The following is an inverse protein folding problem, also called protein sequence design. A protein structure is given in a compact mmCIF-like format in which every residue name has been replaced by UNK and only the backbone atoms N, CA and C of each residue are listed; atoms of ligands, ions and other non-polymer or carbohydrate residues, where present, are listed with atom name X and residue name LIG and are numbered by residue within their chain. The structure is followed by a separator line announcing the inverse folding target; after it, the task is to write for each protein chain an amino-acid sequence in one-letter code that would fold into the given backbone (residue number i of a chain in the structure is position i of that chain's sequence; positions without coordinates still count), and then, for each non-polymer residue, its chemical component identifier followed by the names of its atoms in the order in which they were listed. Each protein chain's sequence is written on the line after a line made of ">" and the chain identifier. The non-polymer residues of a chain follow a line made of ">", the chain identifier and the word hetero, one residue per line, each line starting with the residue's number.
data_IF_943819188084
#
_entry.id   IF_943819188084
#
_cell.length_a   1.000
_cell.length_b   1.000
_cell.length_c   1.000
_cell.angle_alpha   90.00
_cell.angle_beta   90.00
_cell.angle_gamma   90.00
#
_symmetry.space_group_name_H-M   'P 1'
#
loop_
_entity.id
_entity.type
_entity.pdbx_description
1 polymer ?
2 water ?
#
# COMPACT_ATOMS: atom_id res chain seq x y z
N UNK A 3 -7.25 -22.69 5.11
CA UNK A 3 -6.78 -21.29 4.95
C UNK A 3 -5.25 -21.22 5.04
N UNK A 4 -4.58 -21.84 4.06
CA UNK A 4 -3.12 -21.75 3.92
C UNK A 4 -2.64 -20.36 3.46
N UNK A 5 -1.40 -20.04 3.80
CA UNK A 5 -0.67 -18.93 3.19
C UNK A 5 0.61 -19.50 2.57
N UNK A 6 0.66 -19.50 1.24
CA UNK A 6 1.83 -20.03 0.57
C UNK A 6 2.24 -19.21 -0.65
N UNK A 7 3.50 -19.33 -1.02
CA UNK A 7 3.98 -18.87 -2.31
C UNK A 7 5.27 -19.60 -2.73
N UNK A 8 5.48 -19.75 -4.02
CA UNK A 8 6.72 -20.36 -4.45
C UNK A 8 7.58 -19.29 -5.11
N UNK A 9 8.86 -19.26 -4.75
CA UNK A 9 9.78 -18.38 -5.42
C UNK A 9 10.38 -18.99 -6.70
N UNK A 10 10.11 -18.34 -7.84
CA UNK A 10 10.55 -18.81 -9.14
C UNK A 10 11.55 -17.92 -9.88
N UNK A 11 11.97 -16.82 -9.25
CA UNK A 11 13.04 -15.96 -9.79
C UNK A 11 14.40 -16.56 -9.53
N UNK A 12 15.44 -15.83 -9.95
CA UNK A 12 16.80 -16.35 -9.89
C UNK A 12 17.29 -16.28 -8.47
N UNK A 13 18.44 -16.90 -8.20
CA UNK A 13 19.11 -16.76 -6.92
C UNK A 13 19.34 -15.28 -6.57
N UNK A 14 19.76 -14.49 -7.57
CA UNK A 14 20.03 -13.07 -7.36
C UNK A 14 18.76 -12.34 -6.97
N UNK A 15 17.72 -12.54 -7.76
CA UNK A 15 16.42 -11.96 -7.48
C UNK A 15 15.90 -12.36 -6.08
N UNK A 16 16.20 -13.57 -5.61
CA UNK A 16 15.81 -14.05 -4.26
C UNK A 16 16.36 -13.19 -3.14
N UNK A 17 17.67 -12.93 -3.20
CA UNK A 17 18.35 -12.12 -2.20
C UNK A 17 17.84 -10.67 -2.29
N UNK A 18 17.62 -10.23 -3.51
CA UNK A 18 17.09 -8.91 -3.77
C UNK A 18 15.67 -8.72 -3.24
N UNK A 19 14.85 -9.78 -3.31
CA UNK A 19 13.49 -9.70 -2.78
C UNK A 19 13.47 -9.71 -1.26
N UNK A 20 14.35 -10.48 -0.67
CA UNK A 20 14.56 -10.54 0.76
C UNK A 20 14.87 -9.20 1.36
N UNK A 21 15.91 -8.56 0.82
CA UNK A 21 16.31 -7.24 1.27
C UNK A 21 15.18 -6.22 1.13
N UNK A 22 14.47 -6.20 0.02
CA UNK A 22 13.28 -5.32 -0.13
C UNK A 22 12.18 -5.59 0.92
N UNK A 23 11.89 -6.86 1.11
CA UNK A 23 10.89 -7.26 2.06
C UNK A 23 11.32 -6.85 3.47
N UNK A 24 12.54 -7.13 3.85
CA UNK A 24 12.99 -6.93 5.21
C UNK A 24 12.93 -5.43 5.59
N UNK A 25 13.28 -4.58 4.63
CA UNK A 25 13.23 -3.14 4.83
C UNK A 25 11.79 -2.71 4.95
N UNK A 26 10.89 -3.31 4.17
CA UNK A 26 9.45 -2.99 4.28
C UNK A 26 8.90 -3.37 5.67
N UNK A 27 9.41 -4.48 6.22
CA UNK A 27 9.12 -4.91 7.59
C UNK A 27 9.61 -3.86 8.59
N UNK A 28 10.85 -3.39 8.41
CA UNK A 28 11.40 -2.27 9.22
C UNK A 28 10.46 -1.04 9.11
N UNK A 29 10.07 -0.68 7.88
CA UNK A 29 9.18 0.44 7.70
C UNK A 29 7.93 0.22 8.52
N UNK A 30 7.38 -0.98 8.44
CA UNK A 30 6.10 -1.30 9.04
C UNK A 30 6.18 -1.38 10.55
N UNK A 31 7.28 -1.92 11.05
CA UNK A 31 7.53 -1.91 12.45
C UNK A 31 7.36 -0.48 12.97
N UNK A 32 7.89 0.49 12.23
CA UNK A 32 7.73 1.89 12.58
C UNK A 32 6.30 2.40 12.56
N UNK A 33 5.50 1.95 11.58
CA UNK A 33 4.07 2.30 11.56
C UNK A 33 3.46 1.84 12.89
N UNK A 34 3.89 0.69 13.40
CA UNK A 34 3.29 0.12 14.62
C UNK A 34 3.81 0.78 15.89
N UNK A 35 5.13 0.86 16.02
CA UNK A 35 5.73 1.52 17.15
C UNK A 35 5.09 2.92 17.37
N UNK A 36 4.93 3.69 16.31
CA UNK A 36 4.38 5.03 16.46
C UNK A 36 2.86 5.06 16.65
N UNK A 37 2.17 3.99 16.27
CA UNK A 37 0.74 3.93 16.59
C UNK A 37 0.62 3.75 18.11
N UNK A 38 1.60 3.06 18.69
CA UNK A 38 1.60 2.75 20.11
C UNK A 38 1.87 3.99 20.92
N UNK A 39 2.83 4.80 20.49
CA UNK A 39 3.11 6.08 21.15
C UNK A 39 1.93 7.04 21.05
N UNK A 40 1.23 7.06 19.93
CA UNK A 40 0.04 7.89 19.80
C UNK A 40 -0.95 7.57 20.92
N UNK A 41 -1.29 6.29 21.05
CA UNK A 41 -2.24 5.78 22.04
C UNK A 41 -1.70 5.87 23.46
N UNK A 42 -0.38 5.74 23.62
CA UNK A 42 0.24 5.78 24.95
C UNK A 42 0.86 7.14 25.32
N UNK A 43 0.37 8.23 24.74
CA UNK A 43 0.85 9.57 25.14
C UNK A 43 -0.03 10.75 24.75
N UNK A 44 -0.26 11.60 25.75
CA UNK A 44 -1.25 12.67 25.74
C UNK A 44 -0.64 14.08 25.87
N UNK A 45 -0.60 14.78 24.75
CA UNK A 45 -0.08 16.13 24.68
C UNK A 45 -0.52 16.64 23.32
N UNK A 46 -0.83 17.94 23.25
CA UNK A 46 -1.40 18.55 22.05
C UNK A 46 -0.42 18.60 20.87
N UNK A 47 0.84 18.94 21.13
CA UNK A 47 1.81 19.10 20.04
C UNK A 47 2.64 17.84 19.86
N UNK A 48 2.62 16.98 20.87
CA UNK A 48 3.18 15.64 20.75
C UNK A 48 2.41 14.81 19.73
N UNK A 49 1.11 15.07 19.59
CA UNK A 49 0.24 14.29 18.69
C UNK A 49 0.57 14.52 17.21
N UNK A 50 0.89 15.77 16.87
CA UNK A 50 1.20 16.12 15.49
C UNK A 50 2.60 15.61 15.07
N UNK A 51 3.56 15.69 15.98
CA UNK A 51 4.86 15.07 15.81
C UNK A 51 4.73 13.55 15.52
N UNK A 52 3.91 12.87 16.32
CA UNK A 52 3.71 11.43 16.20
C UNK A 52 2.92 11.11 14.93
N UNK A 53 1.88 11.89 14.64
CA UNK A 53 1.10 11.63 13.45
C UNK A 53 2.02 11.68 12.20
N UNK A 54 2.82 12.74 12.08
CA UNK A 54 3.74 12.95 10.97
C UNK A 54 4.77 11.83 10.84
N UNK A 55 5.43 11.45 11.93
CA UNK A 55 6.38 10.34 11.87
C UNK A 55 5.64 9.02 11.45
N UNK A 56 4.51 8.73 12.08
CA UNK A 56 3.65 7.63 11.67
C UNK A 56 3.34 7.66 10.17
N UNK A 57 2.91 8.81 9.65
CA UNK A 57 2.49 8.84 8.24
C UNK A 57 3.70 8.65 7.31
N UNK A 58 4.91 8.98 7.80
CA UNK A 58 6.13 8.82 7.04
C UNK A 58 6.52 7.36 6.94
N UNK A 59 6.25 6.61 8.01
CA UNK A 59 6.44 5.18 8.00
C UNK A 59 5.40 4.53 7.07
N UNK A 60 4.18 5.06 7.03
CA UNK A 60 3.17 4.56 6.07
C UNK A 60 3.63 4.66 4.60
N UNK A 61 4.26 5.78 4.25
CA UNK A 61 4.81 6.02 2.92
C UNK A 61 6.00 5.14 2.62
N UNK A 62 6.99 5.05 3.52
CA UNK A 62 8.13 4.14 3.30
C UNK A 62 7.72 2.65 3.18
N UNK A 63 6.83 2.20 4.07
CA UNK A 63 6.21 0.89 3.95
C UNK A 63 5.51 0.70 2.58
N UNK A 64 4.66 1.64 2.14
CA UNK A 64 4.08 1.54 0.81
C UNK A 64 5.15 1.55 -0.29
N UNK A 65 6.24 2.30 -0.07
CA UNK A 65 7.24 2.43 -1.14
C UNK A 65 7.90 1.09 -1.34
N UNK A 66 8.41 0.53 -0.25
CA UNK A 66 8.97 -0.81 -0.29
C UNK A 66 8.00 -1.87 -0.79
N UNK A 67 6.73 -1.82 -0.43
CA UNK A 67 5.80 -2.78 -0.98
C UNK A 67 5.68 -2.64 -2.50
N UNK A 68 5.73 -1.41 -2.99
CA UNK A 68 5.71 -1.10 -4.43
C UNK A 68 6.80 -1.81 -5.21
N UNK A 69 7.94 -2.05 -4.54
CA UNK A 69 9.16 -2.59 -5.13
C UNK A 69 9.20 -4.14 -5.08
N UNK A 70 8.25 -4.74 -4.42
CA UNK A 70 8.17 -6.19 -4.41
C UNK A 70 7.91 -6.69 -5.83
N UNK A 71 8.59 -7.77 -6.19
CA UNK A 71 8.41 -8.42 -7.47
C UNK A 71 8.37 -7.39 -8.64
N UNK A 72 9.48 -6.66 -8.85
CA UNK A 72 9.50 -5.61 -9.88
C UNK A 72 9.34 -6.16 -11.30
N UNK A 73 9.93 -7.34 -11.55
CA UNK A 73 9.75 -8.04 -12.83
C UNK A 73 8.45 -8.81 -12.93
N UNK A 74 7.67 -8.88 -11.84
CA UNK A 74 6.30 -9.47 -11.86
C UNK A 74 6.24 -10.96 -12.18
N UNK A 75 7.28 -11.69 -11.79
CA UNK A 75 7.45 -13.09 -12.21
C UNK A 75 8.43 -13.83 -11.29
N UNK A 76 8.57 -13.38 -10.07
CA UNK A 76 9.47 -14.07 -9.14
C UNK A 76 8.70 -14.98 -8.20
N UNK A 77 7.37 -14.94 -8.26
CA UNK A 77 6.53 -15.76 -7.35
C UNK A 77 5.47 -16.54 -8.12
N UNK A 78 5.21 -17.77 -7.73
CA UNK A 78 4.06 -18.44 -8.28
C UNK A 78 3.28 -19.09 -7.17
N UNK A 79 2.03 -19.42 -7.51
CA UNK A 79 1.11 -20.11 -6.62
C UNK A 79 1.03 -19.38 -5.28
N UNK A 80 0.75 -18.09 -5.38
CA UNK A 80 0.57 -17.20 -4.25
C UNK A 80 -0.84 -17.41 -3.72
N UNK A 81 -0.91 -18.05 -2.56
CA UNK A 81 -2.20 -18.38 -1.95
C UNK A 81 -2.40 -17.60 -0.64
N UNK A 82 -3.50 -16.86 -0.59
CA UNK A 82 -3.90 -16.13 0.61
C UNK A 82 -5.25 -16.67 1.09
N UNK A 83 -5.21 -17.33 2.25
CA UNK A 83 -6.38 -17.97 2.83
C UNK A 83 -7.02 -18.92 1.80
N UNK A 84 -6.18 -19.82 1.29
CA UNK A 84 -6.61 -20.82 0.31
C UNK A 84 -7.06 -20.30 -1.04
N UNK A 85 -6.88 -18.99 -1.32
CA UNK A 85 -7.23 -18.46 -2.64
C UNK A 85 -5.96 -18.12 -3.45
N UNK A 86 -5.91 -18.65 -4.66
CA UNK A 86 -4.74 -18.57 -5.52
C UNK A 86 -4.79 -17.31 -6.35
N UNK A 87 -3.89 -16.38 -6.06
CA UNK A 87 -3.88 -15.10 -6.73
C UNK A 87 -3.19 -15.12 -8.10
N UNK A 88 -2.28 -16.06 -8.34
CA UNK A 88 -1.75 -16.28 -9.71
C UNK A 88 -2.87 -16.31 -10.71
N UNK A 89 -3.77 -17.26 -10.49
CA UNK A 89 -4.89 -17.48 -11.37
C UNK A 89 -5.70 -16.21 -11.56
N UNK A 90 -6.05 -15.57 -10.45
CA UNK A 90 -6.89 -14.38 -10.48
C UNK A 90 -6.23 -13.23 -11.24
N UNK A 91 -4.95 -12.97 -10.96
CA UNK A 91 -4.25 -11.85 -11.58
C UNK A 91 -4.07 -12.06 -13.10
N UNK A 92 -3.72 -13.28 -13.48
CA UNK A 92 -3.58 -13.66 -14.91
C UNK A 92 -4.86 -13.37 -15.71
N UNK A 93 -5.99 -13.54 -15.06
CA UNK A 93 -7.31 -13.34 -15.66
C UNK A 93 -7.73 -11.87 -15.65
N UNK A 94 -6.88 -10.99 -15.16
CA UNK A 94 -7.23 -9.58 -15.11
C UNK A 94 -6.75 -8.88 -16.37
N UNK A 95 -7.65 -8.07 -16.91
CA UNK A 95 -7.36 -7.17 -18.02
C UNK A 95 -5.90 -6.67 -18.06
N UNK A 96 -5.35 -6.32 -16.90
CA UNK A 96 -3.98 -5.77 -16.81
C UNK A 96 -2.90 -6.70 -16.23
N UNK A 97 -3.28 -7.92 -15.85
CA UNK A 97 -2.29 -8.88 -15.32
C UNK A 97 -1.55 -8.28 -14.13
N UNK A 98 -0.24 -8.57 -14.01
CA UNK A 98 0.58 -7.98 -12.95
C UNK A 98 1.12 -8.95 -11.94
N UNK A 99 1.71 -8.44 -10.85
CA UNK A 99 2.34 -9.27 -9.84
C UNK A 99 1.32 -9.79 -8.86
N UNK A 100 1.20 -11.14 -8.75
CA UNK A 100 0.36 -11.79 -7.77
C UNK A 100 0.88 -11.58 -6.36
N UNK A 101 2.19 -11.36 -6.22
CA UNK A 101 2.78 -11.11 -4.92
C UNK A 101 2.37 -9.73 -4.34
N UNK A 102 2.46 -8.66 -5.13
CA UNK A 102 1.99 -7.38 -4.63
C UNK A 102 0.46 -7.35 -4.53
N UNK A 103 -0.20 -8.13 -5.39
CA UNK A 103 -1.68 -8.26 -5.29
C UNK A 103 -2.04 -8.87 -3.92
N UNK A 104 -1.20 -9.80 -3.45
CA UNK A 104 -1.45 -10.48 -2.18
C UNK A 104 -1.18 -9.52 -1.06
N UNK A 105 -0.15 -8.71 -1.23
CA UNK A 105 0.36 -7.85 -0.14
C UNK A 105 -0.66 -6.84 0.37
N UNK A 106 -1.52 -6.38 -0.54
CA UNK A 106 -2.60 -5.48 -0.24
C UNK A 106 -3.75 -6.11 0.54
N UNK A 107 -3.64 -7.40 0.86
CA UNK A 107 -4.63 -8.11 1.70
C UNK A 107 -4.07 -8.21 3.08
N UNK A 108 -4.98 -8.21 4.04
CA UNK A 108 -4.63 -8.43 5.43
C UNK A 108 -3.87 -9.73 5.50
N UNK A 109 -2.67 -9.70 6.07
CA UNK A 109 -1.78 -10.86 6.21
C UNK A 109 -1.31 -11.56 4.90
N UNK A 110 -1.60 -10.96 3.76
CA UNK A 110 -0.94 -11.31 2.48
C UNK A 110 0.55 -11.58 2.63
N UNK A 111 1.20 -10.85 3.51
CA UNK A 111 2.64 -10.93 3.65
C UNK A 111 3.09 -12.30 4.11
N UNK A 112 2.19 -13.03 4.76
CA UNK A 112 2.51 -14.38 5.24
C UNK A 112 2.84 -15.31 4.06
N UNK A 113 2.04 -15.23 3.00
CA UNK A 113 2.33 -15.88 1.72
C UNK A 113 3.73 -15.53 1.15
N UNK A 114 4.07 -14.22 1.02
CA UNK A 114 5.36 -13.78 0.48
C UNK A 114 6.56 -14.15 1.40
N UNK A 115 6.35 -14.12 2.71
CA UNK A 115 7.44 -14.42 3.64
C UNK A 115 7.78 -15.92 3.57
N UNK A 116 6.77 -16.75 3.32
CA UNK A 116 7.00 -18.17 3.10
C UNK A 116 7.88 -18.38 1.88
N UNK A 117 7.56 -17.73 0.76
CA UNK A 117 8.38 -17.81 -0.46
C UNK A 117 9.79 -17.39 -0.19
N UNK A 118 9.97 -16.45 0.74
CA UNK A 118 11.30 -15.83 0.93
C UNK A 118 12.08 -16.45 2.06
N UNK A 119 11.57 -17.55 2.59
CA UNK A 119 12.18 -18.25 3.72
C UNK A 119 12.34 -17.25 4.88
N UNK A 120 11.38 -16.35 5.06
CA UNK A 120 11.44 -15.47 6.22
C UNK A 120 10.60 -16.07 7.35
N UNK A 121 11.27 -16.33 8.47
CA UNK A 121 10.63 -17.03 9.59
C UNK A 121 9.45 -16.25 10.12
N UNK A 122 8.29 -16.90 10.09
CA UNK A 122 7.01 -16.31 10.46
C UNK A 122 6.93 -15.92 11.94
N UNK A 123 7.82 -16.51 12.74
CA UNK A 123 7.84 -16.31 14.19
C UNK A 123 8.26 -14.91 14.61
N UNK A 124 9.06 -14.24 13.79
CA UNK A 124 9.45 -12.84 14.06
C UNK A 124 8.41 -11.86 13.54
N UNK A 125 7.20 -12.36 13.31
CA UNK A 125 6.16 -11.59 12.64
C UNK A 125 6.77 -10.55 11.69
N UNK A 126 7.29 -11.02 10.54
CA UNK A 126 7.80 -10.04 9.57
C UNK A 126 6.66 -9.46 8.75
N UNK A 127 5.80 -8.66 9.39
CA UNK A 127 4.61 -8.16 8.71
C UNK A 127 4.95 -6.95 7.89
N UNK A 128 4.11 -6.71 6.91
CA UNK A 128 4.08 -5.54 6.14
C UNK A 128 2.60 -5.45 5.85
N UNK A 129 1.93 -4.36 6.21
CA UNK A 129 0.54 -4.10 5.77
C UNK A 129 0.54 -2.75 5.12
N UNK A 130 -0.41 -2.53 4.20
CA UNK A 130 -0.49 -1.34 3.42
C UNK A 130 -1.98 -1.04 3.27
N UNK A 131 -2.69 -1.14 4.40
CA UNK A 131 -4.13 -0.90 4.40
C UNK A 131 -4.60 0.25 5.32
N UNK A 132 -3.67 1.01 5.93
CA UNK A 132 -4.06 2.20 6.71
C UNK A 132 -5.17 2.99 6.04
N UNK A 133 -6.18 3.37 6.83
CA UNK A 133 -7.23 4.24 6.32
C UNK A 133 -7.17 5.61 7.00
N UNK A 134 -7.54 5.65 8.27
CA UNK A 134 -7.81 6.89 9.00
C UNK A 134 -6.59 7.85 8.97
N UNK A 135 -5.41 7.32 9.25
CA UNK A 135 -4.18 8.09 9.30
C UNK A 135 -3.33 8.07 8.01
N UNK A 136 -3.85 7.48 6.96
CA UNK A 136 -3.12 7.39 5.73
C UNK A 136 -2.97 8.79 5.12
N UNK A 137 -1.72 9.22 4.85
CA UNK A 137 -1.49 10.51 4.17
C UNK A 137 -2.08 10.56 2.78
N UNK A 138 -2.21 9.42 2.08
CA UNK A 138 -2.90 9.42 0.79
C UNK A 138 -4.34 8.95 0.90
N UNK A 139 -5.12 9.24 -0.13
CA UNK A 139 -6.47 8.72 -0.25
C UNK A 139 -6.31 7.18 -0.17
N UNK A 140 -6.97 6.50 0.79
CA UNK A 140 -6.60 5.09 1.05
C UNK A 140 -6.63 4.05 -0.10
N UNK A 141 -7.67 4.03 -0.93
CA UNK A 141 -7.77 3.04 -1.98
C UNK A 141 -6.71 3.31 -3.06
N UNK A 142 -6.39 4.58 -3.27
CA UNK A 142 -5.31 4.94 -4.20
C UNK A 142 -4.02 4.36 -3.72
N UNK A 143 -3.75 4.46 -2.43
CA UNK A 143 -2.44 4.02 -1.93
C UNK A 143 -2.30 2.50 -2.15
N UNK A 144 -3.43 1.78 -2.03
CA UNK A 144 -3.44 0.32 -2.19
C UNK A 144 -3.26 -0.04 -3.65
N UNK A 145 -3.95 0.69 -4.53
CA UNK A 145 -3.78 0.54 -5.98
C UNK A 145 -2.35 0.84 -6.45
N UNK A 146 -1.72 1.87 -5.92
CA UNK A 146 -0.36 2.14 -6.29
C UNK A 146 0.55 0.96 -5.90
N UNK A 147 0.29 0.34 -4.76
CA UNK A 147 1.09 -0.81 -4.34
C UNK A 147 0.86 -1.99 -5.32
N UNK A 148 -0.41 -2.27 -5.60
CA UNK A 148 -0.82 -3.33 -6.49
C UNK A 148 -0.05 -3.17 -7.80
N UNK A 149 -0.01 -1.95 -8.34
CA UNK A 149 0.75 -1.68 -9.57
C UNK A 149 2.25 -1.38 -9.43
N UNK A 150 2.86 -1.53 -8.26
CA UNK A 150 4.33 -1.37 -8.16
C UNK A 150 4.80 0.01 -8.59
N UNK A 151 3.88 1.00 -8.48
CA UNK A 151 4.12 2.40 -8.81
C UNK A 151 4.99 3.07 -7.77
N UNK A 152 6.23 2.58 -7.65
CA UNK A 152 7.25 3.15 -6.77
C UNK A 152 7.63 4.55 -7.26
N UNK A 153 7.30 4.84 -8.51
CA UNK A 153 7.51 6.17 -9.07
C UNK A 153 6.52 7.14 -8.39
N UNK A 154 5.31 6.66 -8.13
CA UNK A 154 4.24 7.53 -7.64
C UNK A 154 4.12 7.59 -6.12
N UNK A 155 4.48 6.52 -5.43
CA UNK A 155 4.33 6.55 -3.98
C UNK A 155 5.29 7.63 -3.47
N UNK A 156 4.76 8.64 -2.73
CA UNK A 156 5.63 9.65 -2.13
C UNK A 156 6.41 8.97 -1.03
N UNK A 157 7.62 9.44 -0.75
CA UNK A 157 8.48 8.85 0.32
C UNK A 157 8.55 9.80 1.52
N UNK A 158 7.82 10.90 1.47
CA UNK A 158 7.80 11.81 2.64
C UNK A 158 6.52 12.64 2.66
N UNK A 159 6.01 12.94 3.87
CA UNK A 159 4.71 13.65 4.00
C UNK A 159 4.71 15.05 3.35
N UNK A 160 5.80 15.80 3.54
CA UNK A 160 6.09 17.02 2.79
C UNK A 160 5.85 16.94 1.30
N UNK A 161 6.00 15.75 0.72
CA UNK A 161 6.09 15.59 -0.73
C UNK A 161 4.86 14.93 -1.37
N UNK A 162 3.87 14.60 -0.54
CA UNK A 162 2.58 14.05 -0.97
C UNK A 162 1.81 15.14 -1.75
N UNK A 163 1.51 14.92 -3.03
CA UNK A 163 0.71 15.87 -3.78
C UNK A 163 -0.73 15.92 -3.31
N UNK A 164 -1.33 17.11 -3.19
CA UNK A 164 -2.75 17.18 -2.76
C UNK A 164 -3.63 16.29 -3.64
N UNK A 165 -3.28 16.21 -4.91
CA UNK A 165 -3.99 15.36 -5.86
C UNK A 165 -4.00 13.86 -5.48
N UNK A 166 -3.15 13.46 -4.54
CA UNK A 166 -3.15 12.08 -4.08
C UNK A 166 -3.85 11.91 -2.71
N UNK A 167 -4.48 12.98 -2.23
CA UNK A 167 -5.05 12.99 -0.89
C UNK A 167 -6.37 13.75 -0.85
N UNK A 168 -6.38 14.87 -0.12
CA UNK A 168 -7.57 15.69 0.06
C UNK A 168 -8.18 16.18 -1.24
N UNK A 169 -7.33 16.33 -2.26
CA UNK A 169 -7.77 16.77 -3.57
C UNK A 169 -7.59 15.68 -4.60
N UNK A 170 -8.02 14.47 -4.24
CA UNK A 170 -7.81 13.28 -5.04
C UNK A 170 -8.55 13.37 -6.35
N UNK A 171 -9.67 14.08 -6.35
CA UNK A 171 -10.53 14.21 -7.52
C UNK A 171 -9.80 14.88 -8.70
N UNK A 172 -8.80 15.71 -8.40
CA UNK A 172 -7.96 16.33 -9.43
C UNK A 172 -7.20 15.30 -10.25
N UNK A 173 -6.75 14.22 -9.59
CA UNK A 173 -6.04 13.12 -10.26
C UNK A 173 -6.98 12.31 -11.14
N UNK A 174 -8.20 12.09 -10.68
CA UNK A 174 -9.19 11.37 -11.47
C UNK A 174 -9.61 12.14 -12.71
N UNK A 175 -9.97 13.41 -12.55
CA UNK A 175 -10.43 14.24 -13.67
C UNK A 175 -9.38 14.30 -14.77
N UNK A 176 -8.14 14.59 -14.35
CA UNK A 176 -6.98 14.67 -15.24
C UNK A 176 -6.96 13.67 -16.41
N UNK A 177 -7.59 12.50 -16.23
CA UNK A 177 -7.45 11.41 -17.21
C UNK A 177 -8.72 10.97 -17.97
N UNK A 178 -9.70 11.87 -18.06
CA UNK A 178 -10.86 11.72 -18.98
C UNK A 178 -11.57 10.36 -18.91
N UNK A 179 -11.24 9.61 -17.87
CA UNK A 179 -11.62 8.21 -17.63
C UNK A 179 -13.14 7.96 -17.47
N UNK A 180 -13.65 6.81 -17.98
CA UNK A 180 -15.07 6.47 -17.77
C UNK A 180 -15.40 6.14 -16.31
N UNK A 181 -16.53 6.66 -15.84
CA UNK A 181 -17.02 6.39 -14.49
C UNK A 181 -18.47 5.94 -14.63
N UNK A 182 -18.82 4.81 -14.03
CA UNK A 182 -20.22 4.39 -13.99
C UNK A 182 -20.96 4.95 -12.77
N UNK A 183 -22.26 4.67 -12.69
CA UNK A 183 -23.11 5.25 -11.64
C UNK A 183 -22.78 4.78 -10.23
N UNK A 184 -22.40 3.51 -10.08
CA UNK A 184 -21.96 3.01 -8.78
C UNK A 184 -20.78 3.85 -8.31
N UNK A 185 -19.74 3.91 -9.14
CA UNK A 185 -18.54 4.69 -8.88
C UNK A 185 -18.82 6.16 -8.58
N UNK A 186 -19.73 6.75 -9.35
CA UNK A 186 -20.14 8.14 -9.14
C UNK A 186 -20.72 8.36 -7.75
N UNK A 187 -21.49 7.38 -7.27
CA UNK A 187 -22.12 7.44 -5.97
C UNK A 187 -21.09 7.30 -4.81
N UNK A 188 -20.11 6.42 -5.01
CA UNK A 188 -18.97 6.28 -4.11
C UNK A 188 -18.12 7.55 -4.07
N UNK A 189 -17.95 8.20 -5.22
CA UNK A 189 -17.07 9.38 -5.31
C UNK A 189 -17.67 10.58 -4.60
N UNK A 190 -19.00 10.63 -4.60
CA UNK A 190 -19.77 11.64 -3.92
C UNK A 190 -19.61 11.53 -2.42
N UNK A 191 -19.44 10.30 -1.94
CA UNK A 191 -19.22 10.05 -0.53
C UNK A 191 -17.78 10.40 -0.15
N UNK A 192 -16.85 10.12 -1.05
CA UNK A 192 -15.44 10.34 -0.76
C UNK A 192 -15.02 11.79 -0.93
N UNK A 193 -15.71 12.52 -1.81
CA UNK A 193 -15.53 13.97 -1.93
C UNK A 193 -15.90 14.63 -0.63
N UNK A 194 -16.91 14.07 0.05
CA UNK A 194 -17.27 14.49 1.40
C UNK A 194 -16.13 14.18 2.37
N UNK A 195 -15.64 12.94 2.34
CA UNK A 195 -14.52 12.51 3.19
C UNK A 195 -13.75 11.40 2.45
N UNK A 196 -12.54 11.72 1.95
CA UNK A 196 -11.75 10.77 1.18
C UNK A 196 -11.25 9.59 2.01
N UNK A 197 -11.36 9.73 3.33
CA UNK A 197 -10.92 8.74 4.26
C UNK A 197 -12.09 7.95 4.86
N UNK A 198 -13.28 8.06 4.27
CA UNK A 198 -14.44 7.26 4.69
C UNK A 198 -14.13 5.77 4.50
N UNK A 199 -14.23 4.96 5.58
CA UNK A 199 -13.91 3.53 5.48
C UNK A 199 -14.84 2.87 4.49
N UNK A 200 -14.40 1.76 3.91
CA UNK A 200 -15.16 1.09 2.87
C UNK A 200 -16.44 0.40 3.38
N UNK A 201 -16.46 -0.04 4.64
CA UNK A 201 -17.68 -0.66 5.18
C UNK A 201 -18.71 0.40 5.51
N UNK A 202 -18.24 1.61 5.85
CA UNK A 202 -19.17 2.73 5.92
C UNK A 202 -19.80 3.00 4.57
N UNK A 203 -18.97 3.02 3.52
CA UNK A 203 -19.47 3.30 2.17
C UNK A 203 -20.46 2.21 1.79
N UNK A 204 -20.12 0.95 2.09
CA UNK A 204 -21.01 -0.21 1.91
C UNK A 204 -22.39 0.00 2.53
N UNK A 205 -22.42 0.29 3.83
CA UNK A 205 -23.66 0.52 4.56
C UNK A 205 -24.47 1.69 3.98
N UNK A 206 -23.77 2.72 3.52
CA UNK A 206 -24.42 3.94 3.05
C UNK A 206 -25.11 3.76 1.70
N UNK A 207 -24.61 2.83 0.90
CA UNK A 207 -25.17 2.59 -0.44
C UNK A 207 -25.97 1.28 -0.51
N UNK A 208 -26.01 0.54 0.61
CA UNK A 208 -26.67 -0.76 0.65
C UNK A 208 -25.95 -1.80 -0.17
N UNK A 209 -24.62 -1.71 -0.22
CA UNK A 209 -23.80 -2.67 -0.95
C UNK A 209 -22.92 -3.42 0.04
N UNK A 210 -22.25 -4.48 -0.42
CA UNK A 210 -21.22 -5.11 0.39
C UNK A 210 -19.89 -4.41 0.12
N UNK A 211 -18.93 -4.57 1.03
CA UNK A 211 -17.60 -4.00 0.83
C UNK A 211 -17.08 -4.34 -0.58
N UNK A 212 -17.04 -5.63 -0.92
CA UNK A 212 -16.56 -6.08 -2.22
C UNK A 212 -17.25 -5.43 -3.44
N UNK A 213 -18.50 -5.02 -3.29
CA UNK A 213 -19.18 -4.33 -4.39
C UNK A 213 -18.76 -2.86 -4.43
N UNK A 214 -18.45 -2.30 -3.26
CA UNK A 214 -17.88 -0.96 -3.17
C UNK A 214 -16.49 -0.93 -3.82
N UNK A 215 -15.69 -1.95 -3.52
CA UNK A 215 -14.28 -1.96 -3.87
C UNK A 215 -14.06 -2.33 -5.32
N UNK A 216 -14.63 -3.46 -5.74
CA UNK A 216 -14.48 -3.97 -7.09
C UNK A 216 -13.14 -4.65 -7.22
N UNK A 217 -12.76 -5.01 -8.45
CA UNK A 217 -11.50 -5.67 -8.72
C UNK A 217 -10.45 -4.59 -8.91
N UNK A 218 -9.22 -4.87 -8.47
CA UNK A 218 -8.09 -3.97 -8.64
C UNK A 218 -7.61 -3.99 -10.12
N UNK A 219 -8.53 -3.59 -10.99
CA UNK A 219 -8.33 -3.62 -12.42
C UNK A 219 -9.30 -2.66 -13.10
N UNK A 220 -8.87 -1.99 -14.21
CA UNK A 220 -9.73 -1.03 -14.95
C UNK A 220 -11.09 -1.51 -15.35
N UNK A 221 -11.22 -2.80 -15.63
CA UNK A 221 -12.48 -3.36 -16.14
C UNK A 221 -13.27 -4.08 -15.07
N UNK A 222 -13.54 -3.39 -13.97
CA UNK A 222 -14.43 -3.87 -12.97
C UNK A 222 -15.22 -2.64 -12.55
N UNK A 223 -15.91 -2.72 -11.41
CA UNK A 223 -16.73 -1.62 -10.94
C UNK A 223 -16.53 -1.46 -9.44
N UNK A 224 -15.95 -0.31 -9.07
CA UNK A 224 -15.64 -0.01 -7.68
C UNK A 224 -14.52 1.01 -7.58
N UNK A 225 -14.15 1.38 -6.36
CA UNK A 225 -13.15 2.41 -6.15
C UNK A 225 -11.77 1.88 -6.52
N UNK A 226 -11.54 0.59 -6.28
CA UNK A 226 -10.30 -0.04 -6.70
C UNK A 226 -10.20 0.03 -8.22
N UNK A 227 -11.30 -0.25 -8.89
CA UNK A 227 -11.33 -0.32 -10.34
C UNK A 227 -11.09 1.03 -10.97
N UNK A 228 -11.76 2.05 -10.43
CA UNK A 228 -11.68 3.41 -10.95
C UNK A 228 -10.25 3.95 -10.85
N UNK A 229 -9.62 3.72 -9.69
CA UNK A 229 -8.24 4.14 -9.49
C UNK A 229 -7.28 3.38 -10.37
N UNK A 230 -7.54 2.09 -10.58
CA UNK A 230 -6.74 1.30 -11.50
C UNK A 230 -6.78 1.97 -12.86
N UNK A 231 -8.00 2.21 -13.32
CA UNK A 231 -8.30 2.88 -14.58
C UNK A 231 -7.46 4.16 -14.74
N UNK A 232 -7.30 4.93 -13.65
CA UNK A 232 -6.44 6.14 -13.63
C UNK A 232 -4.93 5.80 -13.64
N UNK A 233 -4.47 5.05 -12.63
CA UNK A 233 -3.05 4.72 -12.45
C UNK A 233 -2.40 4.14 -13.72
N UNK A 234 -3.16 3.30 -14.41
CA UNK A 234 -2.73 2.62 -15.61
C UNK A 234 -2.49 3.58 -16.78
N UNK A 235 -2.93 4.83 -16.61
CA UNK A 235 -2.72 5.87 -17.63
C UNK A 235 -1.57 6.80 -17.32
N UNK A 236 -1.15 6.83 -16.06
CA UNK A 236 -0.03 7.66 -15.66
C UNK A 236 1.21 6.88 -16.03
N UNK A 237 2.06 7.47 -16.86
CA UNK A 237 3.22 6.78 -17.38
C UNK A 237 4.31 6.64 -16.33
N UNK A 238 5.00 5.51 -16.35
CA UNK A 238 6.04 5.23 -15.37
C UNK A 238 7.20 6.22 -15.48
N UNK A 239 7.58 6.80 -14.36
CA UNK A 239 8.62 7.78 -14.30
C UNK A 239 9.84 7.15 -13.65
N UNK A 240 10.74 6.64 -14.47
CA UNK A 240 11.88 5.87 -14.00
C UNK A 240 12.86 6.70 -13.18
N UNK A 241 12.97 7.97 -13.54
CA UNK A 241 13.86 8.93 -12.87
C UNK A 241 13.41 9.15 -11.42
N UNK A 242 12.16 9.55 -11.23
CA UNK A 242 11.57 9.66 -9.90
C UNK A 242 11.65 8.35 -9.15
N UNK A 243 11.22 7.29 -9.82
CA UNK A 243 11.30 5.95 -9.26
C UNK A 243 12.69 5.67 -8.63
N UNK A 244 13.78 6.04 -9.33
CA UNK A 244 15.16 5.78 -8.86
C UNK A 244 15.54 6.66 -7.70
N UNK A 245 15.04 7.89 -7.68
CA UNK A 245 15.33 8.78 -6.54
C UNK A 245 14.65 8.28 -5.25
N UNK A 246 13.38 7.87 -5.40
CA UNK A 246 12.65 7.26 -4.29
C UNK A 246 13.40 6.03 -3.76
N UNK A 247 13.81 5.16 -4.69
CA UNK A 247 14.50 3.91 -4.33
C UNK A 247 15.83 4.17 -3.56
N UNK A 248 16.65 5.09 -4.03
CA UNK A 248 17.97 5.32 -3.40
C UNK A 248 17.89 6.18 -2.13
N UNK A 249 16.89 7.05 -2.07
CA UNK A 249 16.68 7.94 -0.94
C UNK A 249 16.10 7.25 0.30
N UNK A 250 15.20 6.31 0.06
CA UNK A 250 14.31 5.83 1.09
C UNK A 250 15.03 5.10 2.21
N UNK A 251 16.14 4.45 1.88
CA UNK A 251 16.87 3.73 2.90
C UNK A 251 17.46 4.69 3.90
N UNK A 252 17.92 5.86 3.42
CA UNK A 252 18.44 6.98 4.24
C UNK A 252 17.29 7.54 5.10
N UNK A 253 16.14 7.82 4.47
CA UNK A 253 14.92 8.14 5.19
C UNK A 253 14.58 7.17 6.35
N UNK A 254 14.43 5.88 6.05
CA UNK A 254 14.22 4.85 7.06
C UNK A 254 15.18 4.96 8.24
N UNK A 255 16.49 5.05 7.99
CA UNK A 255 17.42 5.30 9.09
C UNK A 255 17.05 6.58 9.85
N UNK A 256 16.72 7.66 9.13
CA UNK A 256 16.39 8.92 9.78
C UNK A 256 15.16 8.81 10.68
N UNK A 257 14.10 8.19 10.16
CA UNK A 257 12.90 8.02 10.95
C UNK A 257 13.19 7.16 12.18
N UNK A 258 14.10 6.18 12.05
CA UNK A 258 14.44 5.30 13.18
C UNK A 258 15.19 6.02 14.27
N UNK A 259 16.07 6.94 13.89
CA UNK A 259 16.73 7.79 14.89
C UNK A 259 15.71 8.65 15.64
N UNK A 260 14.76 9.21 14.91
CA UNK A 260 13.68 10.01 15.47
C UNK A 260 12.87 9.13 16.44
N UNK A 261 12.29 8.05 15.93
CA UNK A 261 11.53 7.07 16.73
C UNK A 261 12.24 6.61 18.02
N UNK A 262 13.56 6.37 17.96
CA UNK A 262 14.28 5.91 19.13
C UNK A 262 14.50 7.03 20.14
N UNK A 263 14.62 8.26 19.63
CA UNK A 263 14.68 9.46 20.47
C UNK A 263 13.33 9.63 21.18
N UNK A 264 12.23 9.54 20.41
CA UNK A 264 10.87 9.58 20.95
C UNK A 264 10.54 8.39 21.88
N UNK A 265 11.13 7.23 21.58
CA UNK A 265 10.94 6.02 22.41
C UNK A 265 11.52 6.15 23.82
N UNK A 266 12.82 6.45 23.94
CA UNK A 266 13.47 6.64 25.25
C UNK A 266 12.84 7.80 26.04
N UNK A 267 12.52 8.88 25.32
CA UNK A 267 11.86 10.05 25.88
C UNK A 267 10.53 9.71 26.57
N UNK A 268 9.77 8.77 25.99
CA UNK A 268 8.48 8.38 26.55
C UNK A 268 8.46 7.05 27.32
N UNK A 269 8.86 5.97 26.65
CA UNK A 269 8.91 4.65 27.28
C UNK A 269 10.09 4.50 28.25
#
# INVERSE_FOLDING_TARGET
>A
MALVYDAEFVGSEREFEEERETFLKGVKAYDGVLATRYLMERSSSAKNDEELLELHQNFILLTGSYACSIDPTEDRYQNVIVRGVNFDERVQRLSTGGSPARYAIVYRRGWRAIAKALDIDEEDVPAIEVRAVKRNPLQPALYRILVRYGRVDLMPVTVDEVPPEMAGEFERLIERYDVPIDEKEERILEILRENPWTPHDEIARRLGLSVSEVEGEKDPESSGIYSLWSRVVVNIEYDERTAKRHVKRRDRLLEELYEHLEELSERYL
#
